data_IF_899740752101
#
_entry.id   IF_899740752101
#
_cell.length_a   1.000
_cell.length_b   1.000
_cell.length_c   1.000
_cell.angle_alpha   90.00
_cell.angle_beta   90.00
_cell.angle_gamma   90.00
#
_symmetry.space_group_name_H-M   'P 1'
#
loop_
_entity.id
_entity.type
_entity.pdbx_description
1 polymer ?
#
# COMPACT_ATOMS: atom_id res chain seq x y z
N UNK A 1 -6.21 -25.11 -25.17
CA UNK A 1 -6.30 -24.86 -23.40
C UNK A 1 -7.23 -24.17 -23.06
N UNK A 2 -9.02 -24.33 -22.82
CA UNK A 2 -9.56 -23.72 -22.64
C UNK A 2 -9.58 -23.57 -21.22
N UNK A 3 -9.37 -21.83 -20.53
CA UNK A 3 -8.64 -22.13 -19.22
C UNK A 3 -9.85 -20.91 -18.45
N UNK A 4 -10.72 -22.19 -17.45
CA UNK A 4 -12.08 -21.38 -16.85
C UNK A 4 -12.17 -20.71 -15.68
N UNK A 5 -12.15 -19.34 -15.76
CA UNK A 5 -11.92 -18.01 -15.39
C UNK A 5 -12.63 -17.89 -13.88
N UNK A 6 -13.94 -18.96 -13.35
CA UNK A 6 -15.08 -18.93 -12.59
C UNK A 6 -14.35 -19.46 -11.22
N UNK A 7 -13.69 -20.73 -11.07
CA UNK A 7 -12.85 -21.11 -9.67
C UNK A 7 -11.80 -19.87 -9.55
N UNK A 8 -11.48 -19.42 -10.14
CA UNK A 8 -10.12 -18.17 -10.03
C UNK A 8 -10.65 -17.26 -9.43
N UNK A 9 -11.77 -16.53 -10.19
CA UNK A 9 -12.99 -15.73 -8.87
C UNK A 9 -13.48 -15.49 -7.94
N UNK A 10 -13.56 -16.41 -7.90
CA UNK A 10 -14.16 -17.45 -6.05
C UNK A 10 -13.01 -17.08 -5.58
N UNK A 11 -11.78 -18.01 -5.92
CA UNK A 11 -10.61 -17.78 -4.97
C UNK A 11 -9.70 -16.74 -4.72
N UNK A 12 -9.97 -15.66 -5.55
CA UNK A 12 -9.75 -13.88 -5.09
C UNK A 12 -10.80 -13.32 -4.20
N UNK A 13 -11.95 -13.75 -4.27
CA UNK A 13 -12.51 -13.56 -3.13
C UNK A 13 -12.47 -14.08 -1.82
N UNK A 14 -11.93 -15.07 -1.62
CA UNK A 14 -11.38 -15.81 -0.72
C UNK A 14 -10.44 -15.04 0.13
N UNK A 15 -9.02 -15.11 -1.03
CA UNK A 15 -7.60 -14.60 -0.86
C UNK A 15 -7.44 -12.66 -0.18
N UNK A 16 -8.66 -12.12 -0.64
CA UNK A 16 -8.91 -11.25 -0.01
C UNK A 16 -9.34 -10.89 1.31
N UNK A 17 -10.34 -11.75 1.39
CA UNK A 17 -11.16 -11.59 3.03
C UNK A 17 -9.68 -12.28 3.79
N UNK A 18 -9.08 -13.24 3.43
CA UNK A 18 -8.05 -13.92 4.30
C UNK A 18 -7.16 -12.75 4.43
N UNK A 19 -6.85 -11.85 3.70
CA UNK A 19 -5.65 -10.69 4.11
C UNK A 19 -6.01 -10.25 4.82
N UNK A 20 -7.14 -9.65 4.52
CA UNK A 20 -8.03 -8.62 5.31
C UNK A 20 -8.07 -8.86 6.93
N UNK A 21 -8.94 -10.38 7.03
CA UNK A 21 -8.74 -10.77 8.46
C UNK A 21 -7.49 -11.20 9.20
N UNK A 22 -6.05 -11.19 8.31
CA UNK A 22 -4.68 -11.49 8.89
C UNK A 22 -4.36 -10.56 9.27
N UNK A 23 -4.67 -8.90 8.61
CA UNK A 23 -3.97 -7.48 8.74
C UNK A 23 -4.85 -7.71 10.32
N UNK A 24 -6.16 -7.64 10.69
CA UNK A 24 -6.77 -6.87 11.09
C UNK A 24 -6.13 -8.17 12.42
N UNK A 25 -6.01 -8.62 12.83
CA UNK A 25 -5.62 -10.38 13.43
C UNK A 25 -3.82 -9.00 14.08
N UNK A 26 -3.46 -8.90 12.90
CA UNK A 26 -1.93 -8.34 13.33
C UNK A 26 -2.37 -7.47 14.36
N UNK A 27 -3.19 -6.42 13.84
CA UNK A 27 -3.78 -5.08 14.37
C UNK A 27 -3.73 -5.19 15.64
N UNK A 28 -4.78 -6.32 15.83
CA UNK A 28 -5.35 -6.81 17.31
C UNK A 28 -4.43 -7.02 18.31
N UNK A 29 -3.60 -8.09 17.75
CA UNK A 29 -2.10 -8.79 18.70
C UNK A 29 -1.57 -7.47 19.00
N UNK A 30 -1.09 -6.86 18.40
CA UNK A 30 -0.08 -5.50 18.30
C UNK A 30 -1.05 -4.56 19.56
N UNK A 31 -1.71 -4.15 19.33
CA UNK A 31 -2.51 -3.33 20.34
C UNK A 31 -3.24 -4.49 21.62
N UNK A 32 -3.64 -5.45 21.85
CA UNK A 32 -3.77 -6.41 23.07
C UNK A 32 -2.43 -6.22 23.92
N UNK A 33 -1.29 -6.58 22.85
CA UNK A 33 0.35 -6.66 23.84
C UNK A 33 0.83 -5.84 24.64
N UNK A 34 0.45 -4.39 23.64
CA UNK A 34 0.76 -2.96 24.12
C UNK A 34 -0.11 -2.81 25.47
N UNK A 35 -1.30 -2.91 25.19
CA UNK A 35 -2.50 -2.69 26.23
C UNK A 35 -2.31 -3.45 27.62
N UNK A 36 -1.26 -4.79 26.93
CA UNK A 36 -1.41 -6.04 28.89
C UNK A 36 0.03 -5.50 29.02
N UNK A 37 1.07 -5.07 28.44
CA UNK A 37 2.44 -5.47 28.70
C UNK A 37 3.60 -3.64 28.52
N UNK A 38 3.10 -3.01 27.91
CA UNK A 38 3.51 -1.36 27.32
C UNK A 38 4.15 -1.41 26.84
N UNK A 39 4.89 -2.43 26.31
CA UNK A 39 5.65 -2.48 25.32
C UNK A 39 5.33 -2.85 23.77
N UNK A 40 6.45 -2.74 22.65
CA UNK A 40 5.77 -3.18 21.29
C UNK A 40 6.23 -4.46 21.24
N UNK A 41 5.86 -5.40 20.65
CA UNK A 41 6.16 -6.70 20.74
C UNK A 41 7.14 -6.75 19.03
N UNK A 42 7.98 -7.32 18.96
CA UNK A 42 9.29 -7.08 17.73
C UNK A 42 8.41 -7.62 16.99
N UNK A 43 7.81 -8.63 16.72
CA UNK A 43 7.34 -9.85 15.65
C UNK A 43 6.46 -8.88 14.71
N UNK A 44 4.92 -8.45 15.53
CA UNK A 44 4.13 -7.45 15.25
C UNK A 44 4.23 -5.99 15.07
N UNK A 45 5.48 -5.41 15.58
CA UNK A 45 5.54 -3.88 15.67
C UNK A 45 5.41 -3.19 14.63
N UNK A 46 4.04 -2.47 14.45
CA UNK A 46 3.49 -2.10 13.45
C UNK A 46 4.36 -0.66 12.97
N UNK A 47 5.16 -0.16 13.56
CA UNK A 47 5.99 0.93 13.72
C UNK A 47 7.42 0.17 13.19
N UNK A 48 7.97 -0.89 12.87
CA UNK A 48 9.11 -1.11 12.59
C UNK A 48 9.34 -1.66 11.41
N UNK A 49 10.83 -1.98 10.89
CA UNK A 49 11.26 -2.70 9.87
C UNK A 49 11.29 -4.24 9.92
N UNK A 50 11.34 -5.04 9.14
CA UNK A 50 12.12 -6.61 9.22
C UNK A 50 10.96 -7.41 9.86
N UNK A 51 9.59 -6.93 10.21
CA UNK A 51 8.83 -7.51 10.82
C UNK A 51 7.53 -8.19 10.55
N UNK A 52 6.69 -9.03 10.85
CA UNK A 52 5.46 -9.72 9.93
C UNK A 52 4.62 -8.39 9.31
N UNK A 53 4.41 -6.84 9.38
CA UNK A 53 3.61 -6.36 8.93
C UNK A 53 4.43 -6.11 7.99
N UNK A 54 5.58 -4.80 8.04
CA UNK A 54 6.65 -4.95 6.90
C UNK A 54 6.76 -5.95 5.77
N UNK A 55 6.70 -6.75 6.03
CA UNK A 55 7.11 -7.91 5.36
C UNK A 55 5.66 -8.29 4.42
N UNK A 56 4.66 -8.30 5.45
CA UNK A 56 3.20 -8.46 4.10
C UNK A 56 2.88 -7.80 3.31
N UNK A 57 3.30 -6.26 3.80
CA UNK A 57 3.11 -5.16 3.11
C UNK A 57 3.89 -5.48 1.79
N UNK A 58 5.28 -5.27 1.90
CA UNK A 58 6.50 -6.15 0.79
C UNK A 58 6.14 -6.68 0.12
N UNK A 59 5.55 -8.00 0.66
CA UNK A 59 5.14 -8.97 -0.25
C UNK A 59 3.80 -8.66 -1.26
N UNK A 60 3.33 -7.77 -1.12
CA UNK A 60 1.80 -7.59 -1.45
C UNK A 60 2.45 -6.40 -2.86
N UNK A 61 3.35 -5.51 -2.17
CA UNK A 61 3.79 -4.69 -3.22
C UNK A 61 4.65 -5.45 -4.32
N UNK A 62 5.32 -6.27 -4.25
CA UNK A 62 6.37 -6.61 -4.64
C UNK A 62 5.53 -8.19 -5.63
N UNK A 63 4.25 -8.74 -5.64
CA UNK A 63 3.20 -9.29 -6.02
C UNK A 63 2.91 -8.40 -7.32
N UNK A 64 2.65 -7.48 -7.30
CA UNK A 64 2.03 -6.52 -8.11
C UNK A 64 2.86 -6.20 -8.97
N UNK A 65 4.18 -6.19 -8.45
CA UNK A 65 5.23 -5.25 -9.44
C UNK A 65 5.46 -6.44 -10.80
N UNK A 66 5.84 -7.96 -9.74
CA UNK A 66 5.79 -8.90 -10.71
C UNK A 66 4.79 -9.39 -11.63
N UNK A 67 3.46 -9.17 -11.55
CA UNK A 67 2.12 -9.34 -12.21
C UNK A 67 2.45 -7.91 -13.31
N UNK A 68 2.59 -7.35 -12.94
CA UNK A 68 2.86 -6.01 -13.76
C UNK A 68 4.41 -6.09 -14.64
N UNK A 69 5.00 -6.51 -14.60
CA UNK A 69 6.39 -7.36 -15.24
C UNK A 69 6.07 -8.32 -15.90
N UNK A 70 5.29 -9.20 -15.57
CA UNK A 70 4.47 -10.33 -16.48
C UNK A 70 3.50 -9.46 -17.49
N UNK A 71 3.19 -8.42 -17.37
CA UNK A 71 2.33 -7.78 -18.12
C UNK A 71 3.26 -6.83 -19.22
N UNK A 72 3.89 -6.50 -18.71
CA UNK A 72 5.23 -5.62 -19.51
C UNK A 72 6.17 -6.86 -20.62
N UNK A 73 6.24 -7.89 -20.22
CA UNK A 73 6.65 -8.88 -21.05
C UNK A 73 6.15 -9.54 -22.12
N UNK A 74 4.77 -9.83 -21.89
CA UNK A 74 3.83 -10.95 -22.34
C UNK A 74 2.87 -9.94 -23.33
N UNK A 75 3.51 -8.42 -23.42
CA UNK A 75 2.97 -7.64 -23.99
C UNK A 75 2.26 -8.27 -25.43
N UNK A 76 1.06 -7.38 -25.81
CA UNK A 76 0.33 -8.27 -27.08
C UNK A 76 -0.48 -6.61 -27.98
N UNK A 77 0.53 -6.41 -29.20
CA UNK A 77 -0.05 -5.71 -30.10
C UNK A 77 -1.42 -5.20 -29.94
N UNK A 78 -2.41 -6.24 -29.85
CA UNK A 78 -3.73 -6.36 -30.37
C UNK A 78 -4.65 -5.61 -28.77
N UNK A 79 -3.61 -5.63 -27.64
CA UNK A 79 -3.90 -5.24 -26.60
C UNK A 79 -3.04 -4.03 -26.24
N UNK A 80 -2.85 -2.80 -26.64
CA UNK A 80 -1.60 -1.65 -26.70
C UNK A 80 -1.97 -1.52 -25.17
N UNK A 81 -2.78 -1.09 -24.12
CA UNK A 81 -2.94 -0.91 -22.64
C UNK A 81 -3.04 -2.03 -21.69
N UNK A 82 -1.75 -2.18 -20.51
CA UNK A 82 -0.83 -1.16 -19.97
C UNK A 82 0.01 -1.10 -21.28
N UNK A 83 0.62 0.20 -22.01
CA UNK A 83 1.61 0.21 -22.42
C UNK A 83 2.94 -0.31 -21.65
N UNK A 84 3.99 -0.96 -22.64
CA UNK A 84 5.04 -1.61 -22.19
C UNK A 84 5.63 -1.11 -21.19
N UNK A 85 5.85 0.59 -21.80
CA UNK A 85 6.75 1.69 -20.82
C UNK A 85 5.99 1.91 -19.39
N UNK A 86 4.46 1.97 -19.70
CA UNK A 86 3.82 1.92 -18.12
C UNK A 86 4.23 1.28 -17.48
N UNK A 87 4.23 -0.11 -18.10
CA UNK A 87 4.00 -1.54 -16.83
C UNK A 87 5.85 -1.67 -16.44
N UNK A 88 6.49 -1.24 -17.58
CA UNK A 88 7.76 -1.22 -17.00
C UNK A 88 8.39 -0.44 -15.72
N UNK A 89 7.79 1.22 -16.27
CA UNK A 89 8.08 2.19 -15.04
C UNK A 89 7.15 1.41 -13.50
N UNK A 90 5.95 1.23 -13.73
CA UNK A 90 5.62 0.82 -12.40
C UNK A 90 5.77 -0.35 -11.74
N UNK A 91 6.33 -1.42 -12.50
CA UNK A 91 7.63 -2.41 -11.80
C UNK A 91 8.74 -1.79 -11.12
N UNK A 92 9.30 -1.19 -11.66
CA UNK A 92 10.19 -0.38 -11.32
C UNK A 92 9.76 0.28 -9.72
N UNK A 93 8.86 0.90 -10.02
CA UNK A 93 8.55 2.27 -8.71
C UNK A 93 7.74 0.94 -7.80
N UNK A 94 7.15 -0.26 -8.06
CA UNK A 94 6.83 -1.03 -6.70
C UNK A 94 7.67 -2.12 -6.42
N UNK A 95 8.77 -1.90 -7.41
CA UNK A 95 10.10 -3.27 -6.14
C UNK A 95 10.85 -2.15 -5.76
N UNK A 96 11.09 -0.99 -5.74
CA UNK A 96 11.64 -0.40 -5.15
C UNK A 96 10.80 0.19 -3.64
N UNK A 97 9.80 0.68 -4.08
CA UNK A 97 8.67 0.37 -2.84
C UNK A 97 8.71 -0.77 -1.80
N UNK A 98 8.69 -1.86 -2.74
CA UNK A 98 8.52 -3.31 -1.38
C UNK A 98 10.15 -3.31 -0.55
N UNK A 99 10.82 -2.69 -1.46
CA UNK A 99 12.29 -3.05 -0.71
C UNK A 99 12.64 -1.76 -0.04
N UNK A 100 12.05 -0.41 -0.23
CA UNK A 100 12.16 0.32 1.10
C UNK A 100 10.72 0.42 2.03
N UNK A 101 9.77 -0.78 1.95
CA UNK A 101 9.25 -0.95 3.47
C UNK A 101 10.12 -1.89 3.83
N UNK A 102 10.75 -2.94 3.59
CA UNK A 102 11.51 -4.00 4.55
C UNK A 102 12.62 -3.47 4.92
N UNK A 103 13.05 -2.56 4.45
CA UNK A 103 14.88 -1.82 5.00
C UNK A 103 14.31 -0.21 5.51
N UNK A 104 13.27 0.27 5.09
CA UNK A 104 12.93 1.62 5.62
C UNK A 104 14.07 2.65 4.34
N UNK A 105 14.55 2.40 3.50
CA UNK A 105 15.46 3.32 2.88
C UNK A 105 15.44 4.71 3.21
N UNK A 106 13.99 5.06 2.80
CA UNK A 106 13.71 6.66 3.13
C UNK A 106 14.34 7.57 4.39
N UNK A 107 14.01 6.59 5.22
CA UNK A 107 14.93 6.99 6.45
C UNK A 107 16.67 6.84 6.43
N UNK A 108 16.98 6.47 5.71
CA UNK A 108 18.51 6.71 5.58
C UNK A 108 18.99 7.41 4.98
N UNK A 109 18.47 8.25 3.55
CA UNK A 109 18.46 9.01 2.98
C UNK A 109 19.19 10.22 3.60
N UNK A 110 18.32 10.34 4.91
CA UNK A 110 18.46 11.88 5.43
C UNK A 110 20.15 12.51 5.43
N UNK A 111 20.72 10.99 5.99
CA UNK A 111 21.95 11.55 6.31
C UNK A 111 22.77 11.31 4.89
N UNK A 112 22.34 11.20 3.72
CA UNK A 112 23.10 11.58 2.35
C UNK A 112 22.28 12.76 1.60
N UNK A 113 21.32 13.07 2.19
CA UNK A 113 20.88 14.46 1.57
C UNK A 113 20.33 15.68 2.94
N UNK A 114 21.64 16.24 3.50
CA UNK A 114 21.14 16.78 4.83
C UNK A 114 20.43 17.97 4.11
N UNK A 115 20.24 18.55 3.17
CA UNK A 115 19.80 20.39 2.53
C UNK A 115 18.19 20.14 2.88
N UNK A 116 17.25 18.70 2.95
CA UNK A 116 15.96 18.40 2.71
C UNK A 116 15.22 18.19 4.14
N UNK A 117 14.72 18.67 4.48
CA UNK A 117 13.84 18.72 6.11
C UNK A 117 13.43 17.26 6.28
N UNK A 118 13.25 17.05 7.32
CA UNK A 118 13.03 15.54 8.47
C UNK A 118 11.72 14.94 7.35
N UNK A 119 11.34 15.36 6.27
CA UNK A 119 10.47 14.38 5.64
C UNK A 119 9.88 15.02 3.68
N UNK A 120 11.29 15.24 3.53
CA UNK A 120 11.21 15.21 2.37
C UNK A 120 10.62 14.09 1.64
N UNK A 121 10.58 12.97 1.69
CA UNK A 121 9.93 11.76 1.20
C UNK A 121 9.01 11.75 0.93
N UNK A 122 7.56 12.84 1.62
CA UNK A 122 6.52 13.01 1.53
C UNK A 122 6.16 13.48 0.43
N UNK A 123 7.30 14.71 0.15
CA UNK A 123 6.72 15.57 -1.60
C UNK A 123 7.46 14.39 -2.20
N UNK A 124 8.41 13.70 -2.88
CA UNK A 124 8.89 13.12 -3.38
C UNK A 124 7.31 12.22 -3.98
N UNK A 125 7.07 11.41 -2.57
CA UNK A 125 5.82 10.44 -3.11
C UNK A 125 4.79 11.35 -3.81
N UNK A 126 4.43 12.47 -3.13
CA UNK A 126 3.05 13.34 -3.43
C UNK A 126 3.51 13.75 -5.41
N UNK A 127 4.75 14.22 -5.58
CA UNK A 127 5.32 14.64 -7.20
C UNK A 127 4.94 13.17 -7.74
N UNK A 128 5.42 11.92 -6.95
CA UNK A 128 4.75 10.62 -8.33
C UNK A 128 3.59 10.14 -8.02
N UNK A 129 2.59 10.58 -7.44
CA UNK A 129 1.55 10.27 -7.37
C UNK A 129 0.55 11.31 -8.24
N UNK A 130 1.28 12.73 -8.19
CA UNK A 130 0.58 13.05 -9.38
C UNK A 130 1.42 13.67 -10.85
N UNK A 131 2.69 12.83 -10.90
CA UNK A 131 3.27 13.33 -12.03
C UNK A 131 2.84 11.84 -12.74
N UNK A 132 2.49 10.53 -11.79
CA UNK A 132 1.94 9.46 -13.12
C UNK A 132 0.85 9.12 -13.91
N UNK A 133 -0.30 10.25 -13.40
CA UNK A 133 -1.66 9.87 -13.95
C UNK A 133 -1.06 11.09 -15.10
N UNK A 134 0.00 12.21 -15.60
CA UNK A 134 0.06 12.98 -16.18
C UNK A 134 0.94 12.10 -17.27
N UNK A 135 1.92 11.32 -17.28
CA UNK A 135 3.24 11.08 -17.79
C UNK A 135 2.59 9.89 -19.06
N UNK A 136 1.59 9.26 -18.12
CA UNK A 136 0.54 8.01 -18.49
C UNK A 136 -0.95 8.42 -19.00
N UNK A 137 -1.02 9.43 -18.99
CA UNK A 137 -2.76 9.92 -19.14
C UNK A 137 -3.05 8.75 -20.07
N UNK A 138 -2.88 8.40 -20.82
CA UNK A 138 -3.41 7.59 -22.04
C UNK A 138 -3.48 5.87 -21.35
N UNK A 139 -2.72 5.50 -20.57
CA UNK A 139 -2.72 4.33 -20.08
C UNK A 139 -4.24 4.66 -19.11
N UNK A 140 -4.02 5.77 -17.85
CA UNK A 140 -5.04 5.70 -17.12
C UNK A 140 -6.41 5.86 -17.79
N UNK A 141 -6.60 6.81 -19.14
CA UNK A 141 -8.04 6.76 -19.73
C UNK A 141 -7.72 5.21 -20.06
N UNK A 142 -7.33 4.82 -20.63
CA UNK A 142 -8.05 3.42 -21.32
C UNK A 142 -8.05 2.39 -19.89
N UNK A 143 -7.32 2.88 -18.96
CA UNK A 143 -7.82 2.01 -17.99
C UNK A 143 -9.31 2.09 -17.67
N UNK A 144 -9.71 3.65 -17.01
CA UNK A 144 -10.40 4.04 -16.66
C UNK A 144 -12.31 3.45 -17.61
N UNK A 145 -11.86 3.69 -19.19
CA UNK A 145 -12.93 3.12 -20.27
C UNK A 145 -13.13 1.83 -20.12
N UNK A 146 -12.12 0.46 -19.54
CA UNK A 146 -12.24 -0.74 -20.22
C UNK A 146 -12.48 -1.40 -19.21
N UNK A 147 -11.86 -1.10 -18.37
CA UNK A 147 -11.56 -1.67 -16.75
C UNK A 147 -12.32 -0.50 -15.46
N UNK A 148 -13.17 0.05 -15.89
CA UNK A 148 -13.52 1.04 -14.87
C UNK A 148 -13.99 0.87 -13.09
N UNK A 149 -14.80 -0.86 -13.19
CA UNK A 149 -14.61 -1.32 -11.63
C UNK A 149 -13.28 -1.82 -10.97
N UNK A 150 -12.78 -2.46 -11.95
CA UNK A 150 -11.17 -2.71 -11.54
C UNK A 150 -10.59 -1.70 -11.03
N UNK A 151 -10.26 -0.34 -11.75
CA UNK A 151 -9.70 1.05 -11.43
C UNK A 151 -10.59 1.34 -10.41
N UNK A 152 -11.51 1.54 -10.47
CA UNK A 152 -11.88 2.03 -9.03
C UNK A 152 -11.59 1.52 -7.73
N UNK A 153 -11.89 -0.08 -7.56
CA UNK A 153 -10.71 -0.80 -6.41
C UNK A 153 -9.37 -0.03 -6.46
N UNK A 154 -9.01 -0.13 -7.08
CA UNK A 154 -7.58 0.10 -7.00
C UNK A 154 -7.14 1.57 -6.60
N UNK A 155 -8.33 2.22 -7.55
CA UNK A 155 -7.78 3.99 -6.81
C UNK A 155 -8.74 3.96 -5.21
N UNK A 156 -9.62 3.58 -4.82
CA UNK A 156 -9.98 3.46 -3.27
C UNK A 156 -9.15 2.56 -3.14
N UNK A 157 -8.37 1.80 -3.04
CA UNK A 157 -6.90 1.06 -2.07
C UNK A 157 -5.50 2.44 -2.07
N UNK A 158 -5.32 2.87 -3.52
CA UNK A 158 -4.62 3.76 -3.25
C UNK A 158 -4.80 5.54 -2.23
N UNK A 159 -6.06 5.73 -2.34
CA UNK A 159 -6.81 6.47 -1.65
C UNK A 159 -6.96 6.31 -0.24
N UNK A 160 -6.76 4.88 0.41
CA UNK A 160 -6.73 4.48 1.90
C UNK A 160 -5.51 4.96 2.08
N UNK A 161 -4.94 4.02 1.40
CA UNK A 161 -3.19 3.42 2.04
C UNK A 161 -2.64 5.08 1.75
N UNK A 162 -2.70 6.34 0.92
CA UNK A 162 -2.33 7.56 1.09
C UNK A 162 -3.05 8.45 2.23
N UNK A 163 -4.02 8.38 2.37
CA UNK A 163 -5.04 9.10 3.84
C UNK A 163 -4.11 8.14 4.93
N UNK A 164 -3.75 7.03 4.88
CA UNK A 164 -3.45 6.08 6.33
C UNK A 164 -2.38 6.52 6.50
N UNK A 165 -1.34 6.71 5.79
CA UNK A 165 0.12 7.11 5.61
C UNK A 165 0.33 8.29 5.65
N UNK A 166 0.16 9.50 4.87
CA UNK A 166 0.04 10.41 4.85
C UNK A 166 -0.56 11.20 5.75
N UNK A 167 -1.99 10.79 6.05
CA UNK A 167 -2.76 11.01 7.02
C UNK A 167 -2.58 11.18 8.57
N UNK A 168 -2.01 9.67 8.50
CA UNK A 168 -1.44 9.55 10.02
C UNK A 168 -0.37 10.42 10.41
N UNK A 169 0.48 10.91 9.50
CA UNK A 169 1.65 11.63 10.09
C UNK A 169 1.48 13.04 10.14
N UNK A 170 0.81 13.36 9.04
CA UNK A 170 0.02 14.65 9.25
C UNK A 170 -0.58 15.32 10.36
N UNK A 171 -1.72 13.91 10.69
CA UNK A 171 -2.56 14.37 12.40
C UNK A 171 -1.66 13.94 13.30
N UNK A 172 -0.52 13.29 13.12
CA UNK A 172 0.38 13.27 14.38
C UNK A 172 1.06 14.59 14.51
N UNK A 173 1.77 15.61 13.36
CA UNK A 173 1.95 16.42 13.57
C UNK A 173 1.40 17.82 14.00
N UNK A 174 0.14 17.85 13.57
CA UNK A 174 -0.58 18.92 13.38
C UNK A 174 -2.12 18.58 14.42
N UNK A 175 -2.04 17.78 15.21
CA UNK A 175 -3.32 17.39 16.22
C UNK A 175 -3.19 16.82 17.03
N UNK A 176 -2.17 15.71 17.06
CA UNK A 176 -1.76 14.75 18.39
C UNK A 176 -0.85 15.31 18.81
N UNK A 177 0.18 15.87 18.60
CA UNK A 177 1.96 16.32 19.35
C UNK A 177 1.22 17.92 19.65
N UNK A 178 0.46 18.67 19.23
CA UNK A 178 0.17 20.10 19.37
C UNK A 178 -1.13 19.67 21.08
N UNK A 179 -1.90 18.65 20.89
CA UNK A 179 -2.67 18.44 21.70
C UNK A 179 -2.43 17.79 23.12
N UNK A 180 -1.17 16.67 22.92
CA UNK A 180 -0.11 16.20 23.89
C UNK A 180 0.29 17.38 24.72
N UNK A 181 0.71 18.38 23.98
CA UNK A 181 1.87 19.15 24.47
C UNK A 181 1.23 20.50 25.28
N UNK A 182 -0.14 20.53 24.50
CA UNK A 182 -1.30 21.72 25.51
C UNK A 182 -1.86 21.20 26.68
N UNK A 183 -2.06 20.21 26.41
CA UNK A 183 -2.89 19.90 27.98
C UNK A 183 -2.14 19.22 29.41
N UNK A 184 -2.09 20.25 30.01
CA UNK A 184 -1.51 19.74 31.27
C UNK A 184 -2.31 18.28 32.22
N UNK A 185 -3.11 17.88 32.01
CA UNK A 185 -3.90 16.34 32.65
C UNK A 185 -3.14 15.52 31.51
N UNK A 186 -2.83 15.76 30.52
CA UNK A 186 -2.29 14.14 29.99
C UNK A 186 -0.88 14.43 30.17
N UNK A 187 0.29 15.39 30.57
CA UNK A 187 1.55 15.66 30.96
C UNK A 187 1.64 14.49 32.39
N UNK A 188 0.34 14.42 33.11
CA UNK A 188 0.26 13.73 34.36
C UNK A 188 0.19 12.20 34.00
N UNK A 189 0.00 11.82 32.80
CA UNK A 189 -0.27 10.27 32.57
C UNK A 189 0.49 9.94 32.15
N UNK A 190 1.88 9.23 32.00
CA UNK A 190 2.39 9.03 30.98
C UNK A 190 1.90 7.74 29.78
N UNK A 191 1.22 7.10 30.76
CA UNK A 191 0.45 5.67 29.53
C UNK A 191 -0.72 6.22 28.80
N UNK A 192 -0.88 6.93 28.76
CA UNK A 192 -2.41 7.99 27.97
C UNK A 192 -1.65 8.25 26.22
N UNK A 193 -0.68 9.00 26.38
CA UNK A 193 0.29 9.33 24.91
C UNK A 193 0.95 8.32 24.34
N UNK A 194 1.23 7.47 25.14
CA UNK A 194 1.70 6.42 24.55
C UNK A 194 0.77 5.59 23.90
N UNK A 195 -0.50 5.18 24.64
CA UNK A 195 -1.51 4.21 23.96
C UNK A 195 -1.80 5.01 22.83
N UNK A 196 -2.44 6.36 23.13
CA UNK A 196 -2.74 7.04 21.57
C UNK A 196 -1.89 6.93 20.46
N UNK A 197 -0.27 7.35 20.51
CA UNK A 197 0.26 7.43 19.41
C UNK A 197 0.16 5.34 19.06
N UNK A 198 0.28 4.65 19.89
CA UNK A 198 0.02 3.31 19.44
C UNK A 198 -1.28 2.94 18.65
N UNK A 199 -2.00 2.99 18.73
CA UNK A 199 -3.65 3.34 18.19
C UNK A 199 -3.61 4.36 17.14
N UNK A 200 -2.74 5.20 16.91
CA UNK A 200 -2.52 6.18 15.99
C UNK A 200 -1.87 5.01 14.84
N UNK A 201 -0.58 4.86 15.33
CA UNK A 201 0.02 3.85 14.21
C UNK A 201 -0.87 2.23 13.85
N UNK A 202 -1.42 1.94 14.61
CA UNK A 202 -2.10 0.84 14.33
C UNK A 202 -3.40 0.99 13.26
N UNK A 203 -3.50 2.24 13.26
CA UNK A 203 -4.57 2.69 12.23
C UNK A 203 -3.77 3.21 10.75
N UNK A 204 -3.02 3.54 11.20
CA UNK A 204 -2.02 3.89 9.90
C UNK A 204 -1.58 2.62 9.48
N UNK A 205 -0.68 1.75 9.84
CA UNK A 205 -0.29 1.12 9.00
C UNK A 205 -1.58 -0.21 8.49
N UNK A 206 -2.71 -0.32 9.25
CA UNK A 206 -3.87 -0.99 9.25
C UNK A 206 -4.28 -0.63 7.74
N UNK A 207 -4.53 0.65 7.68
CA UNK A 207 -5.08 1.82 6.33
C UNK A 207 -3.69 1.21 5.08
N UNK A 208 -2.97 1.40 5.46
CA UNK A 208 -1.51 0.79 4.49
C UNK A 208 -1.99 -0.56 3.60
N UNK A 209 -1.83 -1.37 4.44
CA UNK A 209 -2.20 -2.68 4.47
C UNK A 209 -3.29 -2.75 3.74
N UNK A 210 -4.53 -2.67 4.43
CA UNK A 210 -6.17 -2.40 3.56
C UNK A 210 -6.00 -1.98 2.06
N UNK A 211 -4.72 -0.72 2.12
CA UNK A 211 -4.80 -0.08 0.69
C UNK A 211 -4.30 -0.86 -0.11
N UNK A 212 -2.97 -1.44 0.31
CA UNK A 212 -2.13 -2.41 -1.04
C UNK A 212 -2.73 -3.29 -1.08
N UNK A 213 -3.43 -3.89 -0.38
CA UNK A 213 -4.12 -4.80 -0.52
C UNK A 213 -5.77 -5.07 -1.28
N UNK A 214 -6.46 -4.02 -1.58
CA UNK A 214 -7.59 -3.52 -2.32
C UNK A 214 -6.55 -3.42 -4.10
N UNK A 215 -5.48 -3.06 -3.75
CA UNK A 215 -4.74 -2.43 -5.35
C UNK A 215 -4.17 -3.88 -6.01
N UNK A 216 -3.78 -5.19 -5.16
CA UNK A 216 -3.21 -6.21 -5.25
C UNK A 216 -4.57 -6.97 -6.01
N UNK A 217 -5.68 -7.04 -5.04
CA UNK A 217 -6.98 -7.69 -5.67
C UNK A 217 -7.82 -6.70 -7.25
N UNK A 218 -7.30 -5.95 -7.15
CA UNK A 218 -7.49 -4.89 -8.59
C UNK A 218 -6.77 -5.07 -9.86
N UNK A 219 -5.35 -5.72 -9.32
CA UNK A 219 -5.00 -5.90 -10.28
C UNK A 219 -4.80 -7.64 -10.86
N UNK A 220 -5.28 -7.91 -9.41
CA UNK A 220 -5.12 -9.53 -10.48
C UNK A 220 -7.12 -9.84 -11.25
N UNK A 221 -7.97 -8.91 -10.65
CA UNK A 221 -8.95 -8.81 -11.22
C UNK A 221 -8.52 -8.28 -12.60
N UNK A 222 -8.28 -7.33 -12.71
CA UNK A 222 -7.50 -7.03 -14.38
C UNK A 222 -6.99 -8.13 -14.99
N UNK A 223 -6.12 -8.75 -14.76
CA UNK A 223 -5.32 -9.71 -15.24
C UNK A 223 -6.46 -10.82 -15.46
N UNK A 224 -7.08 -11.44 -14.89
CA UNK A 224 -7.81 -12.60 -15.00
C UNK A 224 -9.10 -12.07 -16.36
N UNK A 225 -9.70 -10.66 -16.42
CA UNK A 225 -10.79 -10.52 -17.24
C UNK A 225 -9.42 -9.68 -18.35
N UNK A 226 -7.97 -9.59 -18.49
CA UNK A 226 -7.31 -9.90 -19.57
C UNK A 226 -7.56 -11.14 -20.43
N UNK A 227 -7.27 -11.78 -19.65
CA UNK A 227 -7.25 -13.45 -19.67
C UNK A 227 -8.47 -13.76 -20.55
N UNK A 228 -9.71 -13.28 -20.50
CA UNK A 228 -10.82 -14.08 -20.55
C UNK A 228 -11.14 -13.26 -21.62
N UNK A 229 -10.70 -11.89 -22.41
CA UNK A 229 -10.97 -11.07 -23.57
C UNK A 229 -9.99 -11.82 -24.40
N UNK A 230 -8.48 -12.10 -23.96
CA UNK A 230 -7.58 -12.78 -25.14
C UNK A 230 -8.53 -14.29 -25.48
N UNK A 231 -8.99 -15.11 -24.88
CA UNK A 231 -9.54 -16.13 -25.24
C UNK A 231 -10.69 -15.75 -26.47
N UNK A 232 -11.63 -15.20 -25.80
CA UNK A 232 -12.83 -14.52 -26.26
C UNK A 232 -12.77 -14.20 -28.21
N UNK A 233 -10.97 -13.49 -28.05
CA UNK A 233 -10.34 -13.05 -29.36
C UNK A 233 -9.74 -14.05 -30.43
N UNK A 234 -9.55 -15.70 -30.19
CA UNK A 234 -8.95 -16.46 -30.42
C UNK A 234 -10.15 -17.66 -31.11
#
# INVERSE_FOLDING_TARGET
>A
MNFNVKPWRQGLNYLIVGLILLELAIAIIYLSYIFFTGASPMSVNMDGARNIPSWLQAIQILVIGAITLGLAITYQPNFPYPSRQFSFFLTGLLFYAGLDEIFKLHLGFHNLLPIVGTKYWIAIYASLICLLPVLFYRDFKAFWQSYRRETLIGLTGIIIFALAGFGGELFKSYVLSPLLANSPGLQSHPVLPLLLEKFRVAIEELGELLGETLVLYATLRFTLKRLEEKQSSR
#
